data_IF_043436953620
#
_entry.id   IF_043436953620
#
_cell.length_a   1.000
_cell.length_b   1.000
_cell.length_c   1.000
_cell.angle_alpha   90.00
_cell.angle_beta   90.00
_cell.angle_gamma   90.00
#
_symmetry.space_group_name_H-M   'P 1'
#
loop_
_entity.id
_entity.type
_entity.pdbx_description
1 polymer ?
#
# COMPACT_ATOMS: atom_id res chain seq x y z
N UNK A 1 42.66 -15.01 65.99
CA UNK A 1 43.94 -15.68 65.25
C UNK A 1 42.88 -16.98 64.17
N UNK A 2 42.94 -16.05 63.45
CA UNK A 2 41.70 -16.80 62.23
C UNK A 2 42.51 -17.71 61.01
N UNK A 3 42.53 -18.54 60.71
CA UNK A 3 43.51 -19.19 59.02
C UNK A 3 42.23 -19.24 58.58
N UNK A 4 43.06 -18.42 57.36
CA UNK A 4 42.49 -18.25 56.44
C UNK A 4 42.61 -20.06 55.59
N UNK A 5 41.81 -20.64 55.35
CA UNK A 5 41.79 -21.83 54.01
C UNK A 5 41.58 -21.26 52.90
N UNK A 6 42.79 -21.44 52.18
CA UNK A 6 42.71 -20.71 50.67
C UNK A 6 42.32 -22.35 49.56
N UNK A 7 41.11 -22.61 49.25
CA UNK A 7 41.21 -23.80 48.54
C UNK A 7 41.17 -22.96 47.47
N UNK A 8 42.08 -23.84 46.18
CA UNK A 8 42.00 -23.00 44.52
C UNK A 8 41.39 -23.88 43.71
N UNK A 9 40.02 -22.80 43.44
CA UNK A 9 39.25 -23.41 42.62
C UNK A 9 39.98 -23.37 41.13
N UNK A 10 39.60 -24.51 40.78
CA UNK A 10 40.04 -24.24 39.20
C UNK A 10 38.76 -24.49 38.55
N UNK A 11 38.73 -23.22 38.03
CA UNK A 11 37.45 -23.01 37.22
C UNK A 11 37.85 -23.94 35.92
N UNK A 12 37.79 -25.22 35.53
CA UNK A 12 36.93 -25.84 33.73
C UNK A 12 37.02 -24.78 32.84
N UNK A 13 37.42 -23.99 31.77
CA UNK A 13 36.93 -23.62 31.04
C UNK A 13 36.27 -24.24 30.11
N UNK A 14 34.59 -23.59 30.55
CA UNK A 14 33.39 -24.59 30.21
C UNK A 14 32.44 -23.72 29.92
N UNK A 15 32.05 -22.60 30.70
CA UNK A 15 31.55 -21.63 30.23
C UNK A 15 31.36 -20.16 29.63
N UNK A 16 31.40 -20.41 28.30
CA UNK A 16 31.00 -19.28 27.42
C UNK A 16 29.89 -18.45 27.62
N UNK A 17 30.58 -17.02 28.16
CA UNK A 17 29.54 -16.55 28.99
C UNK A 17 28.88 -16.00 27.58
N UNK A 18 27.24 -16.31 27.60
CA UNK A 18 26.30 -16.04 26.88
C UNK A 18 26.05 -14.28 26.54
N UNK A 19 27.07 -13.09 26.47
CA UNK A 19 27.15 -12.39 25.91
C UNK A 19 25.87 -12.26 24.24
N UNK A 20 24.92 -11.40 24.71
CA UNK A 20 23.76 -11.34 23.45
C UNK A 20 24.48 -11.28 22.02
N UNK A 21 24.69 -12.99 21.62
CA UNK A 21 25.49 -12.79 20.57
C UNK A 21 24.73 -13.63 20.08
N UNK A 22 24.35 -12.89 18.73
CA UNK A 22 23.67 -14.06 17.65
C UNK A 22 25.04 -14.80 16.70
N UNK A 23 24.54 -16.44 16.88
CA UNK A 23 25.47 -17.23 16.34
C UNK A 23 25.97 -16.62 15.34
N UNK A 24 27.36 -16.67 14.70
CA UNK A 24 28.14 -16.41 13.72
C UNK A 24 28.54 -17.00 12.59
N UNK A 25 28.90 -17.24 11.35
CA UNK A 25 29.38 -18.21 10.47
C UNK A 25 30.64 -19.04 11.16
N UNK A 26 30.90 -17.76 11.68
CA UNK A 26 32.51 -17.88 12.65
C UNK A 26 32.71 -19.34 13.33
N UNK A 27 31.70 -19.05 14.04
CA UNK A 27 31.12 -19.61 15.43
C UNK A 27 31.08 -21.18 14.93
N UNK A 28 30.32 -21.35 13.72
CA UNK A 28 30.09 -22.52 13.22
C UNK A 28 31.43 -22.98 12.46
N UNK A 29 31.96 -22.44 12.06
CA UNK A 29 33.02 -22.92 11.38
C UNK A 29 34.12 -23.35 12.57
N UNK A 30 34.63 -22.84 13.26
CA UNK A 30 35.08 -22.53 14.85
C UNK A 30 35.34 -24.56 15.15
N UNK A 31 33.82 -24.96 15.63
CA UNK A 31 33.39 -25.79 16.07
C UNK A 31 33.57 -27.16 15.25
N UNK A 32 33.38 -26.85 14.33
CA UNK A 32 33.35 -27.89 12.78
C UNK A 32 35.31 -28.20 12.36
N UNK A 33 36.10 -27.03 12.78
CA UNK A 33 37.38 -26.74 12.46
C UNK A 33 37.55 -26.96 10.82
N UNK A 34 36.74 -26.28 10.04
CA UNK A 34 36.59 -25.38 9.10
C UNK A 34 36.67 -24.45 8.97
N UNK A 35 36.83 -23.49 7.42
CA UNK A 35 36.74 -22.25 6.82
C UNK A 35 35.38 -21.71 7.25
N UNK A 36 35.40 -20.17 7.25
CA UNK A 36 33.92 -19.70 7.30
C UNK A 36 33.73 -19.52 5.97
N UNK A 37 34.44 -19.67 4.92
CA UNK A 37 34.06 -19.82 3.72
C UNK A 37 33.37 -21.47 2.84
N UNK A 38 33.44 -22.30 3.82
CA UNK A 38 32.88 -23.61 3.66
C UNK A 38 31.90 -23.67 4.23
N UNK A 39 31.56 -23.25 5.49
CA UNK A 39 30.27 -23.07 5.86
C UNK A 39 29.37 -22.28 5.26
N UNK A 40 29.83 -21.00 4.35
CA UNK A 40 29.00 -19.99 3.79
C UNK A 40 28.49 -20.86 2.82
N UNK A 41 29.53 -21.46 2.02
CA UNK A 41 29.59 -22.41 0.52
C UNK A 41 28.08 -23.51 1.19
N UNK A 42 28.15 -24.47 1.89
CA UNK A 42 27.29 -25.35 2.79
C UNK A 42 25.61 -24.19 2.57
N UNK A 43 25.98 -23.42 3.16
CA UNK A 43 24.30 -22.68 3.76
C UNK A 43 24.00 -21.88 2.08
N UNK A 44 24.76 -21.63 1.21
CA UNK A 44 24.34 -21.07 0.34
C UNK A 44 24.38 -22.34 -1.22
N UNK A 45 24.03 -23.74 -0.87
CA UNK A 45 23.97 -24.63 -1.74
C UNK A 45 25.22 -24.59 -2.41
N UNK A 46 26.50 -24.12 -2.12
CA UNK A 46 27.52 -23.92 -3.58
C UNK A 46 28.50 -25.20 -2.89
N UNK A 47 27.61 -26.13 -2.91
CA UNK A 47 28.24 -27.72 -2.53
C UNK A 47 29.02 -28.75 -3.16
N UNK A 48 29.13 -28.23 -4.81
CA UNK A 48 29.97 -28.76 -5.73
C UNK A 48 31.40 -29.48 -5.65
N UNK A 49 32.59 -28.72 -4.81
CA UNK A 49 33.79 -28.90 -4.39
C UNK A 49 33.95 -29.50 -2.80
N UNK A 50 32.62 -29.50 -2.09
CA UNK A 50 32.39 -29.71 -0.57
C UNK A 50 32.44 -31.33 -0.83
N UNK A 51 32.77 -32.11 0.55
CA UNK A 51 32.39 -33.50 0.55
C UNK A 51 30.94 -33.65 0.95
N UNK A 52 30.17 -34.87 0.98
CA UNK A 52 28.47 -34.93 1.54
C UNK A 52 28.70 -34.90 2.75
N UNK A 53 30.12 -35.46 3.31
CA UNK A 53 30.07 -35.99 5.06
C UNK A 53 30.44 -33.81 5.92
N UNK A 54 30.61 -33.56 4.91
CA UNK A 54 31.22 -32.46 5.37
C UNK A 54 29.97 -31.28 5.13
N UNK A 55 29.26 -31.83 3.94
CA UNK A 55 28.23 -30.80 4.04
C UNK A 55 27.26 -31.05 4.79
N UNK A 56 26.58 -33.04 5.34
CA UNK A 56 25.95 -32.74 6.34
C UNK A 56 26.43 -32.45 7.80
N UNK A 57 27.50 -32.43 8.08
CA UNK A 57 27.85 -32.45 9.54
C UNK A 57 27.58 -31.00 9.57
N UNK A 58 28.06 -30.09 8.70
CA UNK A 58 27.76 -28.17 8.67
C UNK A 58 25.93 -27.79 8.85
N UNK A 59 25.42 -28.84 8.22
CA UNK A 59 24.06 -28.98 8.37
C UNK A 59 23.23 -29.31 9.35
N UNK A 60 23.63 -30.14 9.98
CA UNK A 60 23.60 -30.51 11.83
C UNK A 60 23.93 -29.91 12.66
N UNK A 61 24.68 -29.28 12.17
CA UNK A 61 25.13 -28.38 13.69
C UNK A 61 24.14 -26.94 13.47
N UNK A 62 24.22 -26.42 12.41
CA UNK A 62 22.93 -24.92 11.90
C UNK A 62 21.80 -25.15 12.34
N UNK A 63 20.98 -26.64 12.92
CA UNK A 63 19.95 -26.86 12.75
C UNK A 63 20.18 -27.04 14.49
N UNK A 64 21.14 -27.60 15.20
CA UNK A 64 21.52 -27.96 16.47
C UNK A 64 21.50 -26.64 17.21
N UNK A 65 22.60 -25.41 16.34
CA UNK A 65 22.67 -24.47 16.99
C UNK A 65 21.60 -23.36 16.58
N UNK A 66 20.15 -23.60 16.19
CA UNK A 66 19.00 -22.99 15.29
C UNK A 66 20.13 -21.42 14.62
N UNK A 67 20.71 -21.79 14.12
CA UNK A 67 21.68 -20.15 13.03
C UNK A 67 20.66 -20.19 12.00
N UNK A 68 20.26 -18.61 12.07
CA UNK A 68 19.83 -17.76 11.66
C UNK A 68 20.90 -17.00 10.65
N UNK A 69 20.83 -17.05 9.17
CA UNK A 69 21.56 -16.49 8.24
C UNK A 69 21.19 -14.88 8.17
N UNK A 70 22.55 -13.72 8.46
CA UNK A 70 22.25 -12.69 8.68
C UNK A 70 21.75 -12.56 7.10
N UNK A 71 21.14 -11.33 6.68
CA UNK A 71 20.66 -10.81 5.96
C UNK A 71 21.52 -10.18 5.26
N UNK A 72 22.17 -9.29 5.65
CA UNK A 72 23.17 -8.06 5.81
C UNK A 72 24.15 -8.98 5.14
N UNK A 73 24.75 -10.24 5.54
CA UNK A 73 25.81 -10.77 5.18
C UNK A 73 25.34 -11.67 3.85
N UNK A 74 24.13 -11.34 3.54
CA UNK A 74 23.59 -12.26 2.38
C UNK A 74 24.02 -11.48 1.45
N UNK A 75 23.03 -10.09 1.44
CA UNK A 75 22.80 -8.80 0.59
C UNK A 75 24.32 -8.55 0.21
N UNK A 76 25.29 -8.60 0.84
CA UNK A 76 26.94 -8.01 0.45
C UNK A 76 27.27 -9.19 -0.13
N UNK A 77 27.01 -10.82 0.11
CA UNK A 77 27.28 -11.68 -1.03
C UNK A 77 27.07 -11.84 -2.00
N UNK A 78 25.51 -11.41 -2.09
CA UNK A 78 24.67 -12.60 -3.82
C UNK A 78 24.30 -10.73 -4.58
N UNK A 79 24.60 -9.34 -4.41
CA UNK A 79 23.96 -8.38 -4.84
C UNK A 79 22.34 -8.41 -5.04
N UNK A 80 21.61 -9.28 -4.25
CA UNK A 80 20.51 -9.35 -4.36
C UNK A 80 19.56 -9.36 -2.78
N UNK A 81 19.40 -8.07 -3.13
CA UNK A 81 18.37 -7.84 -1.47
C UNK A 81 17.04 -8.39 -1.27
N UNK A 82 16.27 -8.84 -2.03
CA UNK A 82 15.31 -9.47 -2.18
C UNK A 82 14.17 -8.23 -1.29
N UNK A 83 14.71 -7.24 -1.47
CA UNK A 83 13.80 -6.10 -0.77
C UNK A 83 13.16 -5.53 -1.64
N UNK A 84 11.91 -4.66 -1.84
CA UNK A 84 11.03 -4.34 -2.24
C UNK A 84 10.64 -3.00 -1.78
N UNK A 85 10.58 -1.58 -1.86
CA UNK A 85 10.81 -0.76 -1.10
C UNK A 85 8.66 -0.43 -1.43
N UNK A 86 8.35 -0.14 -0.71
CA UNK A 86 6.88 0.63 -0.57
C UNK A 86 7.15 1.59 0.19
N UNK A 87 6.80 3.19 -0.85
CA UNK A 87 6.71 4.42 0.21
C UNK A 87 5.68 5.04 -0.50
N UNK A 88 4.80 5.36 0.97
CA UNK A 88 3.74 5.84 0.71
C UNK A 88 3.46 7.56 1.07
N UNK A 89 2.88 8.44 0.43
CA UNK A 89 3.08 10.10 0.49
C UNK A 89 2.31 10.20 1.60
N UNK A 90 2.65 11.12 2.83
CA UNK A 90 2.14 11.30 4.10
C UNK A 90 1.17 12.69 3.69
N UNK A 91 0.33 12.06 3.05
CA UNK A 91 -0.66 13.51 2.35
C UNK A 91 -1.26 14.16 3.99
N UNK A 92 -1.80 15.02 3.62
CA UNK A 92 -1.92 16.39 4.83
C UNK A 92 -3.57 15.91 5.55
N UNK A 93 -4.50 14.91 4.26
CA UNK A 93 -5.93 14.23 4.53
C UNK A 93 -5.37 13.10 5.63
N UNK A 94 -4.93 12.44 6.09
CA UNK A 94 -4.64 11.49 6.83
C UNK A 94 -4.45 12.17 7.92
N UNK A 95 -3.74 13.51 8.05
CA UNK A 95 -3.48 13.64 9.79
C UNK A 95 -2.62 13.42 10.96
N UNK A 96 -1.50 12.24 9.87
CA UNK A 96 -0.49 11.29 10.83
C UNK A 96 -0.99 10.45 11.16
N UNK A 97 -2.27 9.87 10.27
CA UNK A 97 -2.72 8.41 10.42
C UNK A 97 -2.70 7.85 8.75
N UNK A 98 -1.30 7.86 8.33
CA UNK A 98 -1.50 7.49 7.16
C UNK A 98 -1.96 6.10 6.93
N UNK A 99 -1.48 5.19 7.67
CA UNK A 99 -1.07 3.67 8.03
C UNK A 99 -2.71 3.48 8.30
N UNK A 100 -3.52 4.13 8.79
CA UNK A 100 -4.79 3.77 9.39
C UNK A 100 -6.18 3.73 8.08
N UNK A 101 -5.38 4.52 6.91
CA UNK A 101 -6.31 4.80 6.06
C UNK A 101 -6.60 3.26 5.63
N UNK A 102 -8.03 3.33 5.03
CA UNK A 102 -8.22 1.91 4.36
C UNK A 102 -8.01 1.66 3.21
N UNK A 103 -7.53 2.73 2.21
CA UNK A 103 -7.43 2.32 1.28
C UNK A 103 -5.59 1.70 1.06
N UNK A 104 -4.97 3.04 1.77
CA UNK A 104 -3.74 2.16 1.59
C UNK A 104 -3.38 0.95 2.58
N UNK A 105 -3.92 0.55 3.68
CA UNK A 105 -4.06 -0.50 4.24
C UNK A 105 -3.85 -1.81 3.60
N UNK A 106 -5.04 -1.67 2.91
CA UNK A 106 -5.51 -2.64 1.72
C UNK A 106 -4.66 -2.88 0.85
N UNK A 107 -4.39 -1.94 -0.04
CA UNK A 107 -3.08 -2.16 -0.76
C UNK A 107 -1.52 -2.32 -0.18
N UNK A 108 -1.14 -1.78 0.61
CA UNK A 108 -0.11 -2.48 1.58
C UNK A 108 -0.45 -4.12 1.91
N UNK A 109 -1.41 -4.43 2.41
CA UNK A 109 -1.60 -5.66 2.89
C UNK A 109 -1.69 -6.97 1.10
N UNK A 110 -2.17 -6.39 0.07
CA UNK A 110 -1.96 -6.62 -1.11
C UNK A 110 -0.61 -6.63 -1.19
N UNK A 111 0.13 -5.63 -1.84
CA UNK A 111 1.22 -5.87 -1.54
C UNK A 111 2.54 -6.99 -1.23
N UNK A 112 2.25 -6.82 0.22
CA UNK A 112 2.35 -7.81 1.41
C UNK A 112 2.51 -9.62 0.98
N UNK A 113 1.39 -9.99 0.41
CA UNK A 113 1.07 -11.24 -0.06
C UNK A 113 1.55 -11.54 -1.49
N UNK A 114 1.81 -10.53 -2.13
CA UNK A 114 2.55 -11.01 -3.64
C UNK A 114 4.06 -10.61 -3.20
N UNK A 115 4.62 -9.73 -2.57
CA UNK A 115 6.00 -10.07 -2.30
C UNK A 115 6.16 -11.25 -1.95
N UNK A 116 5.45 -11.68 -0.88
CA UNK A 116 5.94 -13.20 -0.01
C UNK A 116 5.84 -14.18 -1.02
N UNK A 117 4.90 -14.41 -1.66
CA UNK A 117 4.42 -15.24 -2.82
C UNK A 117 5.87 -15.58 -3.43
N UNK A 118 6.13 -14.32 -4.05
CA UNK A 118 7.30 -14.04 -4.90
C UNK A 118 9.16 -14.04 -3.92
N UNK A 119 8.74 -14.37 -3.19
CA UNK A 119 10.12 -14.33 -1.69
C UNK A 119 10.85 -13.50 -1.71
N UNK A 120 10.09 -12.22 -1.84
CA UNK A 120 10.26 -11.18 -1.43
C UNK A 120 10.25 -10.27 0.42
N UNK A 121 11.16 -9.26 0.39
CA UNK A 121 10.87 -8.59 1.60
C UNK A 121 10.15 -7.15 1.44
N UNK A 122 9.01 -6.45 2.01
CA UNK A 122 8.48 -5.62 1.94
C UNK A 122 9.41 -4.41 2.89
N UNK A 123 9.77 -3.31 2.28
CA UNK A 123 9.77 -2.12 3.22
C UNK A 123 8.98 -0.94 3.24
N UNK A 124 8.76 -0.50 4.14
CA UNK A 124 7.54 0.40 4.12
C UNK A 124 8.04 1.46 4.52
N UNK A 125 8.01 3.07 4.03
CA UNK A 125 8.35 3.95 4.31
C UNK A 125 7.22 4.81 3.94
N UNK A 126 6.57 5.89 4.62
CA UNK A 126 5.89 7.06 4.98
C UNK A 126 6.13 8.47 4.99
N UNK A 127 6.41 9.01 4.07
CA UNK A 127 6.74 10.16 3.88
C UNK A 127 6.45 10.95 2.76
N UNK A 128 6.21 12.41 2.94
CA UNK A 128 6.07 13.71 2.26
C UNK A 128 7.09 14.34 1.31
N UNK A 129 8.25 13.82 1.93
CA UNK A 129 9.78 14.50 1.13
C UNK A 129 10.41 13.64 0.26
N UNK A 130 10.05 13.91 -1.17
CA UNK A 130 10.61 13.60 -2.34
C UNK A 130 12.27 13.15 -2.35
N UNK A 131 13.00 13.98 -1.83
CA UNK A 131 14.42 13.52 -1.74
C UNK A 131 14.62 12.95 -0.72
N UNK A 132 14.12 12.06 -0.09
CA UNK A 132 14.26 10.63 0.79
C UNK A 132 13.92 9.92 0.53
N UNK A 133 13.67 9.40 -0.95
CA UNK A 133 13.32 8.10 -1.77
C UNK A 133 14.03 7.58 -2.46
N UNK A 134 14.86 7.88 -3.24
CA UNK A 134 16.21 7.65 -3.83
C UNK A 134 17.41 7.55 -2.79
N UNK A 135 17.55 8.31 -1.27
CA UNK A 135 18.09 7.94 -0.54
C UNK A 135 17.92 6.19 0.08
N UNK A 136 16.75 6.21 0.52
CA UNK A 136 16.15 5.17 1.18
C UNK A 136 16.59 3.86 -0.02
N UNK A 137 16.06 4.01 -0.88
CA UNK A 137 16.35 2.99 -2.46
C UNK A 137 17.64 2.02 -2.11
N UNK A 138 18.50 3.59 -1.96
CA UNK A 138 20.17 2.98 -1.86
C UNK A 138 20.99 2.13 -0.85
N UNK A 139 20.18 2.75 -0.05
CA UNK A 139 20.56 2.47 1.47
C UNK A 139 20.24 1.24 1.65
N UNK A 140 19.27 0.53 1.32
CA UNK A 140 18.96 -0.94 1.63
C UNK A 140 18.99 -1.74 0.16
N UNK A 141 20.07 -1.31 -0.82
CA UNK A 141 20.10 -2.23 -1.75
C UNK A 141 18.52 -2.79 -2.57
N UNK A 142 17.41 -1.73 -2.87
CA UNK A 142 16.46 -2.48 -2.63
C UNK A 142 16.28 -2.82 -4.73
N UNK A 143 15.94 -3.98 -4.68
CA UNK A 143 15.05 -4.23 -6.18
C UNK A 143 14.52 -3.43 -6.66
N UNK A 144 13.77 -2.84 -6.32
CA UNK A 144 12.22 -1.94 -7.10
C UNK A 144 11.67 -1.13 -5.84
N UNK A 145 10.91 -0.21 -6.23
CA UNK A 145 10.25 -0.10 -5.14
C UNK A 145 8.72 0.45 -6.03
N UNK A 146 7.67 0.61 -5.04
CA UNK A 146 6.10 0.84 -5.30
C UNK A 146 5.70 2.36 -4.78
N UNK A 147 5.63 3.29 -5.54
CA UNK A 147 5.10 4.65 -4.78
C UNK A 147 3.42 4.63 -4.94
N UNK A 148 3.07 5.50 -3.61
CA UNK A 148 1.40 5.63 -3.36
C UNK A 148 1.07 7.00 -3.28
N UNK A 149 0.20 7.47 -4.16
CA UNK A 149 -0.19 8.82 -3.55
C UNK A 149 0.56 9.84 -3.88
N UNK A 150 1.66 10.19 -4.65
CA UNK A 150 2.21 10.86 -5.32
C UNK A 150 1.65 11.64 -6.34
N UNK A 151 1.94 13.04 -6.74
CA UNK A 151 0.90 13.68 -8.44
C UNK A 151 2.60 13.65 -8.69
N UNK A 152 2.03 14.38 -10.10
CA UNK A 152 2.82 13.90 -11.10
C UNK A 152 4.40 15.07 -10.87
N UNK A 153 4.37 16.31 -10.54
CA UNK A 153 5.21 17.20 -10.08
C UNK A 153 6.37 17.00 -10.01
N UNK A 154 6.54 16.10 -9.08
CA UNK A 154 8.33 15.72 -8.74
C UNK A 154 8.50 14.29 -9.58
N UNK A 155 8.08 13.61 -10.20
CA UNK A 155 8.50 12.14 -10.51
C UNK A 155 9.57 12.70 -12.11
N UNK A 156 9.99 13.43 -12.66
CA UNK A 156 10.40 13.87 -13.33
C UNK A 156 12.31 13.78 -12.81
N UNK A 157 12.23 14.38 -11.52
CA UNK A 157 13.22 14.52 -10.53
C UNK A 157 13.64 13.48 -10.13
N UNK A 158 12.70 12.57 -9.74
CA UNK A 158 13.07 11.06 -9.20
C UNK A 158 13.76 9.86 -9.83
N UNK A 159 12.96 10.50 -11.42
CA UNK A 159 13.33 9.34 -12.60
C UNK A 159 15.17 9.47 -12.74
N UNK A 160 15.36 10.84 -13.01
CA UNK A 160 17.09 10.83 -12.75
C UNK A 160 17.64 10.48 -11.71
N UNK A 161 17.11 10.46 -9.96
CA UNK A 161 17.86 9.87 -9.32
C UNK A 161 17.77 8.45 -9.06
N UNK A 162 16.94 7.62 -9.64
CA UNK A 162 16.29 6.47 -9.23
C UNK A 162 16.89 6.13 -10.09
N UNK A 163 18.02 4.57 -9.57
CA UNK A 163 18.89 3.65 -10.66
C UNK A 163 18.02 2.33 -10.66
N UNK A 164 17.32 2.34 -9.75
CA UNK A 164 16.08 0.95 -9.81
C UNK A 164 14.75 0.91 -10.65
N UNK A 165 13.86 0.00 -10.65
CA UNK A 165 13.04 -0.38 -11.33
C UNK A 165 11.87 0.74 -10.55
N UNK A 166 10.82 0.94 -10.65
CA UNK A 166 9.74 1.90 -9.76
C UNK A 166 8.30 1.64 -10.69
N UNK A 167 7.43 1.22 -9.82
CA UNK A 167 6.19 1.37 -10.24
C UNK A 167 5.20 2.79 -9.28
N UNK A 168 4.25 3.25 -9.81
CA UNK A 168 3.48 4.13 -9.48
C UNK A 168 1.99 3.66 -9.22
N UNK A 169 1.56 4.07 -8.30
CA UNK A 169 0.05 3.93 -8.09
C UNK A 169 -0.90 5.27 -8.54
N UNK A 170 -1.48 5.30 -9.65
CA UNK A 170 -2.38 6.34 -9.68
C UNK A 170 -1.43 7.72 -10.40
N UNK A 171 -0.19 7.66 -10.65
CA UNK A 171 0.80 8.88 -11.10
C UNK A 171 0.49 9.47 -12.41
N UNK A 172 0.26 10.33 -11.95
CA UNK A 172 -0.28 11.45 -13.29
C UNK A 172 0.82 11.62 -14.51
N UNK A 173 1.68 11.06 -14.96
CA UNK A 173 2.82 11.14 -15.75
C UNK A 173 2.77 10.32 -17.13
N UNK A 174 3.77 10.51 -18.48
CA UNK A 174 4.18 9.87 -18.96
C UNK A 174 5.05 8.89 -18.91
N UNK A 175 4.80 7.80 -18.88
CA UNK A 175 5.33 6.46 -18.12
C UNK A 175 7.18 6.58 -19.64
N UNK A 176 8.66 6.40 -18.64
CA UNK A 176 9.26 6.43 -19.71
C UNK A 176 10.78 5.38 -18.79
N UNK A 177 11.36 4.95 -19.16
CA UNK A 177 12.73 4.34 -18.58
C UNK A 177 11.81 3.04 -17.93
N UNK A 178 12.45 3.27 -16.34
CA UNK A 178 12.71 2.36 -15.51
C UNK A 178 11.23 2.13 -14.77
N UNK A 179 10.38 2.98 -15.14
CA UNK A 179 9.24 3.62 -14.44
C UNK A 179 7.71 2.79 -15.24
N UNK A 180 6.74 2.38 -14.52
CA UNK A 180 5.62 2.07 -14.56
C UNK A 180 4.28 2.31 -13.83
N UNK A 181 3.44 2.91 -14.48
CA UNK A 181 2.39 3.95 -13.84
C UNK A 181 0.96 2.56 -14.02
N UNK A 182 0.28 2.42 -12.96
CA UNK A 182 -0.59 1.40 -13.07
C UNK A 182 -1.62 2.55 -12.04
N UNK A 183 -2.77 2.60 -12.87
CA UNK A 183 -3.83 3.38 -12.83
C UNK A 183 -5.07 2.46 -12.83
N UNK A 184 -6.26 2.58 -11.92
CA UNK A 184 -7.48 2.47 -12.37
C UNK A 184 -8.19 2.99 -12.79
N UNK A 185 -9.06 2.54 -13.96
CA UNK A 185 -10.49 3.41 -14.91
C UNK A 185 -11.25 4.45 -13.96
N UNK A 186 -10.31 5.72 -13.60
CA UNK A 186 -10.99 6.61 -13.06
C UNK A 186 -12.05 7.15 -13.73
N UNK A 187 -12.07 7.77 -14.79
CA UNK A 187 -13.34 8.22 -15.67
C UNK A 187 -14.33 6.98 -15.77
N UNK A 188 -14.39 6.14 -16.10
CA UNK A 188 -15.26 4.97 -15.94
C UNK A 188 -16.10 4.48 -15.04
N UNK A 189 -15.29 4.88 -13.51
CA UNK A 189 -15.66 4.54 -12.58
C UNK A 189 -16.74 5.75 -12.39
N UNK A 190 -16.60 6.80 -12.73
CA UNK A 190 -17.63 8.02 -12.69
C UNK A 190 -18.19 7.65 -13.57
N UNK A 191 -18.41 6.99 -14.58
CA UNK A 191 -19.06 6.45 -15.59
C UNK A 191 -20.61 5.60 -15.08
N UNK A 192 -19.72 4.72 -14.35
CA UNK A 192 -20.49 3.90 -13.76
C UNK A 192 -21.69 3.89 -12.91
N UNK A 193 -20.26 5.29 -11.83
CA UNK A 193 -21.75 5.58 -10.69
C UNK A 193 -22.83 6.47 -11.44
N UNK A 194 -22.47 7.62 -12.06
CA UNK A 194 -23.28 7.97 -13.13
C UNK A 194 -24.43 7.40 -13.88
N UNK A 195 -24.26 6.40 -14.41
CA UNK A 195 -25.12 5.60 -15.60
C UNK A 195 -26.08 5.45 -14.23
N UNK A 196 -25.59 4.59 -13.14
CA UNK A 196 -26.42 3.59 -11.73
C UNK A 196 -26.96 4.75 -11.43
N UNK A 197 -26.61 5.60 -10.71
CA UNK A 197 -27.81 7.07 -10.36
C UNK A 197 -28.83 7.74 -11.36
N UNK A 198 -28.20 7.73 -12.53
CA UNK A 198 -29.63 8.53 -13.58
C UNK A 198 -30.09 6.83 -13.87
N UNK A 199 -30.12 5.94 -13.78
CA UNK A 199 -30.97 4.78 -13.73
C UNK A 199 -31.99 4.76 -12.57
N UNK A 200 -31.68 5.08 -11.46
CA UNK A 200 -32.37 5.21 -10.40
C UNK A 200 -32.92 6.57 -9.73
N UNK A 201 -32.92 7.36 -11.37
CA UNK A 201 -33.83 8.46 -11.56
C UNK A 201 -33.21 10.01 -11.03
N UNK A 202 -32.20 9.88 -10.45
CA UNK A 202 -31.18 11.24 -10.23
C UNK A 202 -30.54 11.86 -11.09
N UNK A 203 -31.03 13.16 -10.87
CA UNK A 203 -30.73 14.29 -12.18
C UNK A 203 -29.68 15.72 -11.54
N UNK A 204 -30.06 15.78 -10.61
CA UNK A 204 -29.14 16.81 -9.48
C UNK A 204 -28.16 15.62 -8.71
N UNK A 205 -26.73 15.72 -8.97
CA UNK A 205 -25.97 15.06 -8.33
C UNK A 205 -24.39 15.98 -7.72
N UNK A 206 -24.39 16.09 -6.48
CA UNK A 206 -23.34 16.49 -6.29
C UNK A 206 -21.65 15.46 -6.01
N UNK A 207 -20.77 16.01 -6.73
CA UNK A 207 -19.82 15.12 -6.26
C UNK A 207 -18.78 15.45 -4.92
N UNK A 208 -18.35 14.99 -4.83
CA UNK A 208 -17.48 15.60 -2.98
C UNK A 208 -16.20 15.32 -3.31
N UNK A 209 -15.13 16.17 -3.32
CA UNK A 209 -13.96 15.47 -3.58
C UNK A 209 -12.96 17.03 -2.59
N UNK A 210 -11.30 16.03 -2.10
CA UNK A 210 -10.73 17.47 -1.49
C UNK A 210 -9.60 18.39 -2.21
N UNK A 211 -10.18 17.76 -3.51
CA UNK A 211 -9.17 18.75 -4.95
C UNK A 211 -9.76 18.55 -6.13
N UNK A 212 -9.75 19.24 -7.01
CA UNK A 212 -10.26 18.93 -8.71
C UNK A 212 -8.93 18.79 -9.49
N UNK A 213 -8.08 18.08 -8.98
CA UNK A 213 -7.24 17.47 -9.92
C UNK A 213 -7.14 15.92 -10.53
N UNK A 214 -6.13 15.74 -10.78
CA UNK A 214 -6.05 13.83 -11.40
C UNK A 214 -7.12 12.98 -11.10
N UNK A 215 -6.61 12.02 -10.58
CA UNK A 215 -7.80 11.00 -10.47
C UNK A 215 -9.54 11.80 -9.97
N UNK A 216 -9.18 12.34 -9.44
CA UNK A 216 -10.58 12.90 -8.52
C UNK A 216 -11.46 13.47 -9.44
N UNK A 217 -10.93 14.79 -10.58
CA UNK A 217 -11.61 15.40 -11.22
C UNK A 217 -11.88 14.32 -12.62
N UNK A 218 -11.18 13.05 -12.76
CA UNK A 218 -11.56 12.10 -13.81
C UNK A 218 -12.49 11.32 -13.46
N UNK A 219 -12.91 10.92 -12.07
CA UNK A 219 -14.09 10.82 -11.41
C UNK A 219 -15.46 11.54 -11.46
N UNK A 220 -14.94 12.69 -11.38
CA UNK A 220 -16.07 13.61 -11.44
C UNK A 220 -16.43 13.74 -13.04
N UNK A 221 -15.55 13.85 -13.83
CA UNK A 221 -16.02 14.07 -15.61
C UNK A 221 -16.50 12.66 -15.88
N UNK A 222 -16.06 11.61 -15.56
CA UNK A 222 -16.98 10.47 -16.09
C UNK A 222 -18.78 10.49 -15.29
N UNK A 223 -18.84 10.68 -14.09
CA UNK A 223 -19.78 11.08 -13.07
C UNK A 223 -20.50 12.43 -14.12
N UNK A 224 -20.13 13.38 -14.58
CA UNK A 224 -20.52 14.20 -15.28
C UNK A 224 -21.22 14.05 -16.58
N UNK A 225 -20.58 13.25 -18.04
CA UNK A 225 -20.37 12.95 -18.78
C UNK A 225 -22.04 12.04 -18.87
N UNK A 226 -22.51 11.10 -18.09
CA UNK A 226 -23.90 10.43 -17.74
C UNK A 226 -24.78 11.43 -17.38
N UNK A 227 -24.48 12.46 -16.05
CA UNK A 227 -25.26 13.64 -15.25
C UNK A 227 -25.19 15.00 -15.67
N UNK A 228 -24.93 15.81 -16.83
CA UNK A 228 -24.29 17.06 -17.12
C UNK A 228 -24.77 17.78 -16.05
N UNK A 229 -25.83 17.39 -15.46
CA UNK A 229 -26.18 18.40 -13.97
C UNK A 229 -25.20 17.91 -12.93
N UNK A 230 -24.55 17.49 -13.03
CA UNK A 230 -23.77 16.92 -11.80
C UNK A 230 -22.79 18.44 -11.57
N UNK A 231 -22.52 18.57 -10.21
CA UNK A 231 -21.89 19.72 -9.58
C UNK A 231 -20.58 18.74 -8.90
N UNK A 232 -19.22 19.74 -8.85
CA UNK A 232 -17.84 19.42 -7.84
C UNK A 232 -18.07 20.45 -6.94
N UNK A 233 -18.29 20.26 -5.80
CA UNK A 233 -17.98 20.98 -4.56
C UNK A 233 -16.40 20.27 -3.84
N UNK A 234 -15.22 21.39 -3.68
CA UNK A 234 -13.94 20.77 -3.10
C UNK A 234 -14.21 20.87 -1.88
N UNK A 235 -13.84 19.63 -0.73
CA UNK A 235 -14.09 19.88 0.62
C UNK A 235 -13.08 20.32 1.33
N UNK A 236 -12.68 20.52 2.25
CA UNK A 236 -11.29 20.81 3.20
C UNK A 236 -10.64 19.12 3.69
N UNK A 237 -9.74 19.07 3.66
CA UNK A 237 -9.02 17.66 3.77
C UNK A 237 -9.37 17.73 5.40
N UNK A 238 -9.03 18.29 6.54
CA UNK A 238 -9.37 18.11 7.79
C UNK A 238 -10.30 17.62 8.13
N UNK A 239 -10.78 17.02 8.91
CA UNK A 239 -11.75 16.17 9.59
C UNK A 239 -12.72 16.92 10.17
N UNK A 240 -12.45 17.98 11.01
CA UNK A 240 -13.13 18.56 11.65
C UNK A 240 -13.55 20.12 11.17
N UNK A 241 -12.78 20.83 9.77
CA UNK A 241 -13.01 21.67 9.09
C UNK A 241 -14.11 21.38 7.94
N UNK A 242 -14.01 20.11 7.92
CA UNK A 242 -14.80 19.68 6.68
C UNK A 242 -16.21 19.36 7.50
N UNK A 243 -16.23 18.87 8.98
CA UNK A 243 -17.56 18.87 9.40
C UNK A 243 -18.15 20.23 9.61
N UNK A 244 -17.27 21.39 9.65
CA UNK A 244 -18.00 22.42 9.70
C UNK A 244 -18.38 22.90 8.30
N UNK A 245 -17.60 22.63 7.75
CA UNK A 245 -17.91 22.97 6.13
C UNK A 245 -19.20 22.15 5.93
N UNK A 246 -19.54 21.08 5.82
CA UNK A 246 -20.74 20.34 5.34
C UNK A 246 -21.84 20.95 6.47
N UNK A 247 -21.76 21.78 7.19
CA UNK A 247 -22.81 21.93 8.28
C UNK A 247 -23.37 23.69 7.85
N UNK A 248 -22.08 24.47 7.13
CA UNK A 248 -22.08 25.81 6.58
C UNK A 248 -22.87 25.48 5.03
N UNK A 249 -22.53 24.51 4.68
CA UNK A 249 -23.77 24.73 3.02
C UNK A 249 -24.27 23.43 3.35
N UNK A 250 -24.98 23.08 4.35
CA UNK A 250 -25.80 21.95 4.40
C UNK A 250 -27.09 21.99 3.06
N UNK A 251 -27.77 23.64 3.30
CA UNK A 251 -28.90 23.97 2.04
C UNK A 251 -28.71 23.92 1.52
N UNK A 252 -27.35 23.75 0.97
CA UNK A 252 -26.98 23.76 -0.92
C UNK A 252 -26.76 22.62 -0.84
N UNK A 253 -26.17 21.88 -0.02
CA UNK A 253 -25.93 20.21 -0.32
C UNK A 253 -27.19 19.36 -0.36
N UNK A 254 -28.83 19.71 0.61
CA UNK A 254 -29.74 19.09 0.29
C UNK A 254 -30.19 19.47 -0.81
N UNK A 255 -29.87 20.49 -1.94
CA UNK A 255 -30.51 20.87 -3.37
C UNK A 255 -30.36 19.14 -3.99
N UNK A 256 -29.53 18.35 -3.89
CA UNK A 256 -29.11 17.25 -4.56
C UNK A 256 -29.58 16.10 -4.22
N UNK A 257 -29.84 15.18 -4.89
CA UNK A 257 -30.68 13.84 -5.06
C UNK A 257 -29.56 12.87 -4.45
N UNK A 258 -28.29 13.30 -4.94
CA UNK A 258 -27.49 11.94 -4.56
C UNK A 258 -26.38 12.82 -4.69
N UNK A 259 -25.09 12.19 -3.92
CA UNK A 259 -23.84 12.28 -3.73
C UNK A 259 -22.91 11.50 -4.07
N UNK A 260 -21.99 11.86 -5.21
CA UNK A 260 -20.86 10.85 -5.41
C UNK A 260 -19.51 11.22 -4.35
N UNK A 261 -19.16 10.60 -3.99
CA UNK A 261 -18.00 10.49 -3.03
C UNK A 261 -16.74 10.24 -3.57
N UNK A 262 -15.71 11.18 -4.26
CA UNK A 262 -14.51 10.31 -5.04
C UNK A 262 -13.72 9.24 -3.89
N UNK A 263 -13.93 8.54 -2.02
CA UNK A 263 -13.45 7.65 -2.06
C UNK A 263 -14.56 7.35 -0.63
N UNK A 264 -14.11 6.21 -0.28
CA UNK A 264 -15.19 5.48 0.43
C UNK A 264 -14.72 6.39 1.90
N UNK A 265 -13.85 6.71 2.42
CA UNK A 265 -13.39 7.67 2.92
C UNK A 265 -14.67 8.32 3.39
N UNK A 266 -14.49 9.42 2.22
CA UNK A 266 -15.24 10.67 1.94
C UNK A 266 -16.70 10.68 2.24
N UNK A 267 -17.36 9.59 1.47
CA UNK A 267 -18.71 8.96 1.36
C UNK A 267 -19.01 8.53 3.00
N UNK A 268 -18.12 7.71 3.63
CA UNK A 268 -18.44 7.36 5.22
C UNK A 268 -18.47 8.10 6.09
N UNK A 269 -17.46 9.05 5.79
CA UNK A 269 -17.30 10.61 7.00
C UNK A 269 -18.72 11.21 6.53
N UNK A 270 -18.97 11.44 5.29
CA UNK A 270 -20.47 12.72 4.97
C UNK A 270 -21.86 12.03 5.66
N UNK A 271 -22.00 10.18 5.28
CA UNK A 271 -23.10 9.53 5.74
C UNK A 271 -23.02 9.68 7.53
N UNK A 272 -22.00 10.16 8.31
CA UNK A 272 -21.98 10.21 9.43
C UNK A 272 -22.38 11.58 9.61
N UNK A 273 -21.92 12.89 9.15
CA UNK A 273 -22.25 13.94 9.18
C UNK A 273 -23.92 14.37 8.66
N UNK A 274 -24.41 13.00 7.81
CA UNK A 274 -25.65 13.90 7.23
C UNK A 274 -26.58 13.20 8.12
N UNK A 275 -26.11 12.06 9.00
CA UNK A 275 -26.97 11.29 10.33
C UNK A 275 -26.85 12.34 11.68
N UNK A 276 -26.08 13.08 11.76
CA UNK A 276 -25.80 13.89 13.07
C UNK A 276 -26.40 15.24 12.90
N UNK A 277 -27.32 15.36 11.36
CA UNK A 277 -28.22 16.32 11.13
C UNK A 277 -29.58 15.88 11.07
N UNK A 278 -29.59 14.59 11.48
CA UNK A 278 -31.20 14.39 11.02
C UNK A 278 -31.39 13.87 9.35
N UNK A 279 -30.42 13.94 8.33
CA UNK A 279 -30.60 13.47 7.06
C UNK A 279 -30.32 11.70 6.61
N UNK A 280 -31.36 11.17 6.25
CA UNK A 280 -31.09 9.91 6.09
C UNK A 280 -30.66 9.31 4.93
N UNK A 281 -30.15 8.42 4.66
CA UNK A 281 -29.64 7.40 3.44
C UNK A 281 -29.52 5.99 3.46
N UNK A 282 -30.51 6.01 2.59
CA UNK A 282 -30.45 6.42 1.40
C UNK A 282 -31.69 7.36 1.26
N UNK A 283 -33.03 7.35 2.26
CA UNK A 283 -33.80 7.71 2.24
C UNK A 283 -34.15 9.09 2.26
N UNK A 284 -33.23 10.10 2.43
CA UNK A 284 -33.41 11.58 2.09
C UNK A 284 -32.25 11.75 1.37
N UNK A 285 -31.08 11.18 1.05
CA UNK A 285 -30.15 11.10 -0.05
C UNK A 285 -29.34 10.01 -0.59
N UNK A 286 -29.05 9.63 -1.54
CA UNK A 286 -28.76 8.57 -1.88
C UNK A 286 -26.45 9.08 -1.82
N UNK A 287 -26.10 7.95 -1.48
CA UNK A 287 -24.54 7.95 -1.32
C UNK A 287 -23.96 6.77 -2.54
N UNK A 288 -23.35 7.76 -3.29
CA UNK A 288 -21.97 6.51 -3.68
C UNK A 288 -20.65 6.79 -3.74
N UNK A 289 -19.75 5.78 -2.97
CA UNK A 289 -18.15 6.40 -2.76
C UNK A 289 -17.31 5.46 -3.63
N UNK A 290 -16.32 5.73 -3.57
CA UNK A 290 -14.49 4.49 -4.75
C UNK A 290 -13.96 3.82 -3.57
N UNK A 291 -13.70 3.06 -4.01
CA UNK A 291 -12.47 1.99 -3.37
C UNK A 291 -13.12 0.56 -3.27
N UNK A 292 -14.30 0.30 -2.67
CA UNK A 292 -15.09 -0.87 -1.63
C UNK A 292 -13.82 -1.45 -1.03
N UNK A 293 -13.35 -0.51 0.05
CA UNK A 293 -12.59 -1.22 1.14
C UNK A 293 -13.81 -1.91 1.90
N UNK A 294 -13.07 -2.46 3.17
CA UNK A 294 -13.56 -3.88 3.43
C UNK A 294 -14.92 -3.16 5.01
N UNK A 295 -14.87 -2.03 4.84
CA UNK A 295 -15.87 -1.41 6.06
C UNK A 295 -16.99 -1.49 4.87
N UNK A 296 -16.86 -0.96 3.76
CA UNK A 296 -18.30 -0.75 2.75
C UNK A 296 -19.37 -1.74 3.31
N UNK A 297 -18.93 -3.47 3.40
CA UNK A 297 -19.81 -4.40 3.88
C UNK A 297 -20.64 -4.09 5.09
N UNK A 298 -19.54 -3.45 5.93
CA UNK A 298 -20.05 -3.63 7.93
C UNK A 298 -20.91 -2.27 8.32
N UNK A 299 -20.68 -1.24 6.91
CA UNK A 299 -21.39 0.35 7.41
C UNK A 299 -22.74 0.45 7.83
N UNK A 300 -23.18 1.24 7.99
CA UNK A 300 -24.54 1.41 8.00
C UNK A 300 -25.19 2.49 7.58
N UNK A 301 -26.02 2.54 6.49
CA UNK A 301 -26.15 1.21 5.75
C UNK A 301 -24.93 0.49 4.68
N UNK A 302 -24.96 -0.05 4.34
CA UNK A 302 -23.73 -0.81 3.50
C UNK A 302 -23.48 0.55 2.33
N UNK A 303 -22.55 0.31 2.06
CA UNK A 303 -22.22 1.39 1.22
C UNK A 303 -21.83 0.92 -0.51
N UNK A 304 -22.77 1.44 -0.95
CA UNK A 304 -22.84 1.37 -2.67
C UNK A 304 -21.16 2.07 -3.31
N UNK A 305 -20.23 1.23 -3.86
CA UNK A 305 -18.91 2.12 -4.27
C UNK A 305 -18.86 1.39 -5.52
N UNK A 306 -17.89 1.88 -5.97
CA UNK A 306 -17.00 1.64 -7.53
C UNK A 306 -15.59 0.77 -6.68
N UNK A 307 -15.51 -0.38 -7.13
CA UNK A 307 -14.37 -1.65 -6.57
C UNK A 307 -13.40 -1.32 -7.99
N UNK A 308 -12.40 -1.23 -7.11
CA UNK A 308 -10.57 -1.30 -7.05
C UNK A 308 -10.34 -2.78 -7.07
N UNK A 309 -9.60 -3.49 -7.52
CA UNK A 309 -9.22 -4.49 -7.69
C UNK A 309 -7.50 -4.32 -6.98
N UNK A 310 -7.12 -4.28 -5.22
CA UNK A 310 -5.86 -4.67 -5.01
C UNK A 310 -5.07 -5.43 -5.46
N UNK A 311 -5.82 -6.47 -5.28
CA UNK A 311 -4.87 -7.98 -5.31
C UNK A 311 -4.18 -7.72 -6.91
N UNK A 312 -4.87 -7.58 -7.85
CA UNK A 312 -4.60 -7.66 -9.38
C UNK A 312 -3.69 -6.51 -9.59
N UNK A 313 -3.94 -5.43 -8.71
CA UNK A 313 -2.92 -4.40 -9.18
C UNK A 313 -1.71 -4.27 -8.49
N UNK A 314 -1.24 -5.42 -7.11
CA UNK A 314 -0.66 -5.83 -6.32
C UNK A 314 0.25 -6.33 -7.10
N UNK A 315 -0.59 -7.90 -7.86
CA UNK A 315 0.21 -8.53 -8.80
C UNK A 315 0.78 -8.30 -9.87
N UNK A 316 0.12 -7.17 -10.39
CA UNK A 316 0.82 -6.28 -11.55
C UNK A 316 1.89 -5.84 -11.57
N UNK A 317 1.99 -4.62 -10.00
CA UNK A 317 3.31 -4.28 -9.98
C UNK A 317 4.42 -4.88 -9.63
N UNK A 318 4.41 -6.46 -8.90
CA UNK A 318 5.31 -6.92 -9.10
C UNK A 318 6.06 -7.39 -10.44
N UNK A 319 4.91 -7.97 -11.06
CA UNK A 319 5.15 -8.32 -12.62
C UNK A 319 5.67 -7.44 -13.58
N UNK A 320 5.46 -5.84 -13.27
CA UNK A 320 5.97 -4.80 -13.64
C UNK A 320 7.34 -4.68 -13.17
N UNK A 321 7.61 -4.55 -11.75
CA UNK A 321 9.04 -4.66 -11.46
C UNK A 321 9.61 -5.25 -12.04
N UNK A 322 9.62 -7.07 -12.12
CA UNK A 322 10.39 -7.68 -12.60
C UNK A 322 10.82 -7.50 -14.28
N UNK A 323 9.86 -7.06 -14.86
CA UNK A 323 9.62 -7.08 -16.19
C UNK A 323 10.99 -5.83 -16.24
N UNK A 324 10.73 -4.67 -15.79
CA UNK A 324 11.57 -3.55 -15.72
C UNK A 324 13.31 -4.27 -15.33
N UNK A 325 13.47 -4.75 -14.31
CA UNK A 325 14.42 -5.49 -13.73
C UNK A 325 15.09 -6.04 -15.34
N UNK A 326 14.60 -7.14 -15.78
CA UNK A 326 14.77 -7.84 -17.01
C UNK A 326 14.94 -7.27 -18.10
N UNK A 327 14.51 -5.42 -18.11
CA UNK A 327 14.81 -4.84 -19.21
C UNK A 327 14.03 -5.18 -20.43
N UNK A 328 12.67 -5.84 -20.05
CA UNK A 328 11.75 -6.49 -20.83
C UNK A 328 10.43 -5.25 -20.88
N UNK A 329 10.21 -4.36 -20.60
CA UNK A 329 9.36 -2.99 -20.73
C UNK A 329 10.07 -2.15 -20.23
N UNK A 330 9.95 -0.50 -21.10
CA UNK A 330 10.24 0.72 -20.56
C UNK A 330 8.87 1.28 -20.68
N UNK A 331 8.75 2.09 -19.63
CA UNK A 331 7.42 3.57 -19.69
C UNK A 331 5.99 2.79 -20.07
N UNK A 332 5.86 2.22 -19.05
CA UNK A 332 4.02 1.44 -19.62
C UNK A 332 2.87 2.10 -18.86
N UNK A 333 2.03 3.10 -19.37
CA UNK A 333 0.76 2.96 -18.58
C UNK A 333 -0.04 2.04 -18.48
N UNK A 334 -0.31 1.65 -17.87
CA UNK A 334 -1.13 0.07 -17.03
C UNK A 334 -2.40 1.02 -17.02
N UNK A 335 -3.95 0.36 -17.50
CA UNK A 335 -4.80 0.75 -16.70
C UNK A 335 -5.83 -0.49 -15.99
N UNK A 336 -6.13 -0.98 -15.02
CA UNK A 336 -6.93 -1.68 -14.74
C UNK A 336 -8.87 -1.20 -14.71
N UNK A 337 -9.69 -2.10 -14.74
CA UNK A 337 -10.76 -2.12 -14.98
C UNK A 337 -11.54 -1.76 -13.03
N UNK A 338 -12.85 -1.06 -13.66
CA UNK A 338 -13.52 -0.74 -12.15
C UNK A 338 -14.52 -1.39 -12.28
N UNK A 339 -15.54 -1.70 -11.27
CA UNK A 339 -16.75 -2.20 -11.38
C UNK A 339 -17.80 -1.54 -10.16
N UNK A 340 -18.65 -1.22 -10.16
CA UNK A 340 -19.83 -0.98 -9.46
C UNK A 340 -20.67 -2.21 -8.50
N UNK A 341 -20.19 -1.87 -7.16
CA UNK A 341 -21.07 -2.30 -6.13
C UNK A 341 -22.12 -2.12 -5.63
N UNK A 342 -23.74 -2.64 -5.90
CA UNK A 342 -24.60 -2.01 -5.29
C UNK A 342 -24.83 -2.33 -4.26
N UNK A 343 -24.82 -1.70 -3.04
CA UNK A 343 -25.36 -2.24 -1.32
C UNK A 343 -26.46 -1.11 -1.68
N UNK A 344 -27.15 -0.40 0.11
CA UNK A 344 -27.80 -0.22 0.32
C UNK A 344 -28.39 1.50 0.64
N UNK A 345 -27.06 2.32 0.47
CA UNK A 345 -26.65 3.57 -0.03
C UNK A 345 -27.36 4.14 -0.74
N UNK A 346 -28.46 3.79 -1.82
CA UNK A 346 -28.86 4.64 -3.40
C UNK A 346 -30.15 4.38 -3.36
N UNK A 347 -31.10 4.24 -3.28
CA UNK A 347 -32.61 5.07 -3.43
C UNK A 347 -33.07 5.47 -5.03
N UNK A 348 -34.10 4.91 -5.37
CA UNK A 348 -35.01 5.09 -6.14
C UNK A 348 -35.62 6.43 -6.39
N UNK A 349 -35.10 8.30 -7.12
CA UNK A 349 -36.24 8.79 -6.74
C UNK A 349 -37.63 9.12 -6.56
N UNK A 350 -37.72 7.76 -7.86
CA UNK A 350 -39.86 7.55 -8.28
C UNK A 350 -40.17 7.29 -6.95
N UNK A 351 -39.88 6.52 -6.35
CA UNK A 351 -40.32 6.31 -4.90
C UNK A 351 -40.47 6.93 -3.80
N UNK A 352 -39.78 8.26 -3.74
CA UNK A 352 -39.90 9.31 -2.74
C UNK A 352 -41.40 10.08 -3.31
N UNK A 353 -41.62 9.93 -4.77
CA UNK A 353 -42.97 11.12 -5.21
C UNK A 353 -44.08 10.23 -4.55
N UNK A 354 -43.97 8.81 -4.31
CA UNK A 354 -45.43 8.22 -4.17
C UNK A 354 -45.81 8.01 -2.25
N UNK A 355 -44.86 8.70 -1.51
CA UNK A 355 -45.13 8.40 -0.39
C UNK A 355 -45.84 9.48 0.27
N UNK A 356 -45.75 10.44 -0.39
CA UNK A 356 -46.34 11.82 0.06
C UNK A 356 -47.58 12.28 -0.43
#
# INVERSE_FOLDING_TARGET
MFLKIIVPIVIKRGLMCMENGRIRIADIAEELGLSTATVSNVIHGKTKKISDETVKRVQELLEKRQYIPNMAGILLAQNDSKIIGVVINDHEKYEGHTLEDQFISASVNALAKEMEKADKFLMLKVTGKWSEIPKFASMWNMEGMVLIGFCEQDYKKLREQMHIPFVVYDGYMESSGNLVNIEVNHFDGGVQAGHYLKSRGHKDVLCISDNNICMDLERFMGLKSEIPRAELMVIPMAQEVRTIFYREHLEEIKKYSAVFAVSDYYAMDFIQFLKSVGVSVPTDMSVIGFDNVRECEKFVPPLTTIKQDYNERAAMALQMLKQLKDGECGGKNILLPVTLIERDTVNDVKLHKKCN
#
